data_IF_573141002291
#
_entry.id   IF_573141002291
#
_cell.length_a   1.000
_cell.length_b   1.000
_cell.length_c   1.000
_cell.angle_alpha   90.00
_cell.angle_beta   90.00
_cell.angle_gamma   90.00
#
_symmetry.space_group_name_H-M   'P 1'
#
loop_
_entity.id
_entity.type
_entity.pdbx_description
1 polymer ?
#
# COMPACT_ATOMS: atom_id res chain seq x y z
N UNK A 1 26.01 1.69 13.71
CA UNK A 1 25.39 1.08 13.38
C UNK A 1 24.14 1.83 13.41
N UNK A 2 23.29 0.64 12.18
CA UNK A 2 21.51 1.25 12.09
C UNK A 2 21.01 -0.47 11.84
N UNK A 3 19.75 -0.10 12.45
CA UNK A 3 18.34 -1.28 12.21
C UNK A 3 18.05 -1.17 11.29
N UNK A 4 17.74 -1.96 10.77
CA UNK A 4 16.56 -2.33 9.53
C UNK A 4 15.53 -2.67 9.82
N UNK A 5 14.49 -2.50 8.89
CA UNK A 5 12.88 -3.50 9.65
C UNK A 5 11.90 -2.17 9.06
N UNK A 6 10.78 -1.90 8.44
CA UNK A 6 9.96 -0.96 8.31
C UNK A 6 8.54 -1.63 8.82
N UNK A 7 8.64 -2.95 8.60
CA UNK A 7 7.70 -3.93 8.68
C UNK A 7 7.26 -4.32 9.99
N UNK A 8 6.51 -4.26 11.04
CA UNK A 8 6.64 -4.13 12.48
C UNK A 8 5.34 -4.38 13.08
N UNK A 9 5.06 -5.57 13.65
CA UNK A 9 3.73 -5.95 14.67
C UNK A 9 4.55 -6.06 15.74
N UNK A 10 3.76 -6.50 17.09
CA UNK A 10 4.40 -6.92 18.19
C UNK A 10 3.73 -6.39 19.52
N UNK A 11 3.92 -6.40 20.55
CA UNK A 11 3.72 -6.39 21.93
C UNK A 11 4.09 -5.35 22.36
N UNK A 12 2.93 -4.56 23.23
CA UNK A 12 3.44 -3.19 23.83
C UNK A 12 4.09 -3.79 25.16
N UNK A 13 5.68 -3.42 25.51
CA UNK A 13 5.71 -3.75 26.87
C UNK A 13 6.02 -2.51 27.52
N UNK A 14 6.63 -1.73 27.39
CA UNK A 14 6.10 -0.40 27.75
C UNK A 14 5.73 0.92 27.34
N UNK A 15 5.32 2.11 28.42
CA UNK A 15 4.75 2.55 27.88
C UNK A 15 5.28 3.88 28.68
N UNK A 16 5.22 5.15 27.84
CA UNK A 16 5.72 6.39 28.59
C UNK A 16 4.58 7.61 29.08
N UNK A 17 4.97 8.22 30.24
CA UNK A 17 3.84 8.44 31.26
C UNK A 17 2.78 9.35 30.23
N UNK A 18 3.15 9.71 29.25
CA UNK A 18 2.40 10.57 28.39
C UNK A 18 1.43 10.10 27.69
N UNK A 19 1.74 8.54 27.49
CA UNK A 19 0.74 8.19 26.04
C UNK A 19 -0.33 7.37 26.86
N UNK A 20 -1.27 7.81 26.00
CA UNK A 20 -2.51 7.17 26.74
C UNK A 20 -3.22 6.31 25.28
N UNK A 21 -2.57 5.96 24.37
CA UNK A 21 -3.16 5.69 22.92
C UNK A 21 -3.23 4.40 22.95
N UNK A 22 -2.72 3.49 24.35
CA UNK A 22 -2.40 2.35 24.10
C UNK A 22 -1.83 2.02 25.25
N UNK A 23 -1.55 0.48 26.12
CA UNK A 23 -1.60 -0.04 27.33
C UNK A 23 -0.46 -1.80 26.89
N UNK A 24 0.37 -1.61 28.02
CA UNK A 24 0.98 -2.65 28.28
C UNK A 24 0.25 -4.22 27.69
N UNK A 25 0.78 -4.57 26.99
CA UNK A 25 -0.05 -6.13 26.52
C UNK A 25 -1.03 -5.80 25.32
N UNK A 26 -1.21 -4.33 24.93
CA UNK A 26 -1.74 -4.49 23.69
C UNK A 26 -1.09 -5.08 22.22
N UNK A 27 -1.60 -5.89 21.49
CA UNK A 27 -0.63 -6.15 20.20
C UNK A 27 -1.04 -5.19 18.87
N UNK A 28 -0.05 -4.44 18.67
CA UNK A 28 0.11 -3.05 17.74
C UNK A 28 0.51 -3.94 16.12
N UNK A 29 0.40 -3.23 15.27
CA UNK A 29 1.35 -2.41 14.45
C UNK A 29 1.31 -1.13 14.27
N UNK A 30 2.58 -1.32 13.52
CA UNK A 30 3.11 -0.05 13.62
C UNK A 30 3.14 1.04 12.52
N UNK A 31 3.21 2.30 12.67
CA UNK A 31 2.52 2.76 11.29
C UNK A 31 4.64 3.41 11.23
N UNK A 32 4.92 2.92 10.16
CA UNK A 32 6.53 3.24 10.05
C UNK A 32 7.22 4.62 9.67
N UNK A 33 6.36 5.61 9.47
CA UNK A 33 6.13 7.10 9.24
C UNK A 33 6.04 7.65 10.40
N UNK A 34 7.12 8.20 11.13
CA UNK A 34 7.06 9.02 12.65
C UNK A 34 6.86 10.65 11.62
N UNK A 35 6.17 11.38 11.85
CA UNK A 35 5.94 12.78 11.61
C UNK A 35 6.44 13.62 13.10
N UNK A 36 6.46 14.75 12.88
CA UNK A 36 6.51 15.89 13.96
C UNK A 36 5.51 16.21 14.83
N UNK A 37 3.83 16.12 14.08
CA UNK A 37 2.84 15.92 15.14
C UNK A 37 1.92 17.25 14.84
N UNK A 38 3.00 18.60 14.42
CA UNK A 38 3.07 20.06 14.72
C UNK A 38 2.96 20.87 13.80
N UNK A 39 3.73 20.44 12.71
CA UNK A 39 3.45 21.43 11.46
C UNK A 39 1.59 21.46 11.00
N UNK A 40 2.40 22.49 10.12
CA UNK A 40 0.66 22.83 9.13
C UNK A 40 0.19 21.31 8.35
N UNK A 41 0.91 20.85 7.37
CA UNK A 41 0.57 19.51 7.45
C UNK A 41 0.00 18.43 8.26
N UNK A 42 1.07 18.04 9.30
CA UNK A 42 -0.01 17.05 10.13
C UNK A 42 -1.01 17.21 10.85
N UNK A 43 -1.45 18.91 11.39
CA UNK A 43 -2.73 19.59 11.41
C UNK A 43 -3.68 19.12 11.11
N UNK A 44 -3.36 19.40 9.32
CA UNK A 44 -4.07 19.21 8.30
C UNK A 44 -4.43 17.88 7.98
N UNK A 45 -3.67 16.62 9.01
CA UNK A 45 -3.79 15.13 8.54
C UNK A 45 -3.33 14.75 6.70
N UNK A 46 -2.17 15.78 6.72
CA UNK A 46 -1.98 15.54 5.23
C UNK A 46 -0.01 15.59 5.46
N UNK A 47 0.15 14.40 6.39
CA UNK A 47 0.99 14.15 7.27
C UNK A 47 2.24 13.21 6.27
N UNK A 48 2.16 12.94 5.27
CA UNK A 48 3.11 12.84 4.37
C UNK A 48 3.92 13.80 3.90
N UNK A 49 3.21 15.08 3.66
CA UNK A 49 3.95 16.07 3.33
C UNK A 49 4.63 16.71 4.55
N UNK A 50 4.91 16.20 6.19
CA UNK A 50 5.96 16.44 6.96
C UNK A 50 7.43 16.41 6.55
N UNK A 51 7.79 17.69 6.67
CA UNK A 51 9.38 18.10 6.22
C UNK A 51 10.14 17.01 7.15
N UNK A 52 10.10 17.45 8.80
CA UNK A 52 10.27 16.29 9.43
C UNK A 52 9.89 14.77 9.48
N UNK A 53 9.79 14.20 8.74
CA UNK A 53 9.15 12.63 8.48
C UNK A 53 10.03 12.41 9.10
N UNK A 54 10.30 10.92 9.54
CA UNK A 54 11.34 9.99 9.68
C UNK A 54 10.64 8.72 9.54
N UNK A 55 11.15 7.46 8.84
CA UNK A 55 10.91 6.08 8.35
C UNK A 55 11.72 4.99 9.60
N UNK A 56 10.99 4.48 10.10
CA UNK A 56 11.90 3.30 10.60
C UNK A 56 12.58 2.06 9.81
N UNK A 57 13.47 2.03 9.95
CA UNK A 57 14.34 0.98 9.18
C UNK A 57 15.23 1.70 8.14
N UNK A 58 14.57 2.89 7.87
CA UNK A 58 15.85 3.87 6.91
C UNK A 58 15.92 5.23 7.36
N UNK A 59 15.79 5.66 8.06
CA UNK A 59 16.17 7.37 8.47
C UNK A 59 16.13 7.12 9.82
N UNK A 60 15.95 6.35 10.17
CA UNK A 60 15.83 6.23 11.79
C UNK A 60 15.93 4.58 12.42
N UNK A 61 16.58 3.94 13.42
CA UNK A 61 16.16 2.46 13.51
C UNK A 61 14.85 2.32 13.84
N UNK A 62 14.62 0.44 12.87
CA UNK A 62 13.43 0.34 12.61
C UNK A 62 13.57 -1.30 13.47
N UNK A 63 13.05 -2.48 13.19
CA UNK A 63 12.15 -3.50 13.84
C UNK A 63 13.04 -4.68 14.14
N UNK A 64 14.28 -4.46 13.37
CA UNK A 64 15.22 -6.10 13.26
C UNK A 64 16.09 -6.22 14.33
N UNK A 65 14.97 -6.27 15.76
CA UNK A 65 15.34 -5.91 17.00
C UNK A 65 14.08 -6.51 17.81
N UNK A 66 14.96 -7.63 19.03
CA UNK A 66 13.86 -7.70 19.80
C UNK A 66 12.88 -6.57 20.73
N UNK A 67 12.91 -5.40 20.66
CA UNK A 67 12.79 -4.00 21.27
C UNK A 67 12.63 -2.61 20.20
N UNK A 68 12.13 -1.89 19.80
CA UNK A 68 11.52 -0.93 19.50
C UNK A 68 11.11 0.24 20.22
N UNK A 69 11.34 1.37 20.14
CA UNK A 69 11.00 2.39 21.18
C UNK A 69 10.41 3.62 19.90
N UNK A 70 8.88 3.70 19.76
CA UNK A 70 8.46 4.63 18.71
C UNK A 70 7.71 5.76 20.35
N UNK A 71 7.30 6.58 19.36
CA UNK A 71 5.87 7.30 19.51
C UNK A 71 4.41 6.50 19.93
N UNK A 72 3.72 7.01 20.61
CA UNK A 72 2.73 5.73 20.85
C UNK A 72 1.28 6.37 19.32
N UNK A 73 1.66 7.40 18.69
CA UNK A 73 0.89 7.79 17.93
C UNK A 73 1.08 6.64 16.62
N UNK A 74 2.21 6.12 16.53
CA UNK A 74 2.35 5.09 15.24
C UNK A 74 1.96 3.90 16.19
N UNK A 75 1.48 3.45 17.23
CA UNK A 75 1.38 2.19 17.49
C UNK A 75 -0.13 1.81 17.11
N UNK A 76 -0.92 1.15 16.21
CA UNK A 76 -1.97 1.24 15.96
C UNK A 76 -2.42 -0.59 16.56
N UNK A 77 -3.41 -0.32 17.70
CA UNK A 77 -3.91 -1.82 18.03
C UNK A 77 -4.62 -2.74 17.16
N UNK A 78 -3.89 -4.13 17.26
CA UNK A 78 -4.80 -4.87 16.02
C UNK A 78 -5.96 -5.34 16.72
N UNK A 79 -7.07 -6.32 15.96
CA UNK A 79 -7.88 -7.33 16.18
C UNK A 79 -7.36 -8.43 16.85
N UNK A 80 -8.08 -9.08 17.31
CA UNK A 80 -7.17 -10.68 17.74
C UNK A 80 -7.08 -11.65 16.59
N UNK A 81 -8.22 -11.25 15.32
CA UNK A 81 -8.03 -11.78 14.34
C UNK A 81 -6.89 -11.85 13.44
N UNK A 82 -6.34 -10.78 13.41
CA UNK A 82 -5.09 -11.10 12.70
C UNK A 82 -3.55 -11.50 13.26
N UNK A 83 -2.81 -12.17 12.50
CA UNK A 83 -1.65 -12.48 13.10
C UNK A 83 -0.44 -11.44 12.58
N UNK A 84 0.93 -11.30 13.88
CA UNK A 84 1.71 -10.49 13.59
C UNK A 84 2.43 -10.04 12.09
N UNK A 85 2.24 -11.44 11.73
CA UNK A 85 3.48 -11.54 10.09
C UNK A 85 1.78 -11.12 9.48
N UNK A 86 0.73 -10.81 9.46
CA UNK A 86 0.01 -10.27 8.58
C UNK A 86 -0.15 -8.83 8.82
N UNK A 87 -0.27 -8.35 10.25
CA UNK A 87 -0.48 -7.44 10.63
C UNK A 87 0.86 -6.16 10.01
N UNK A 88 2.41 -6.80 10.21
CA UNK A 88 3.41 -5.72 10.14
C UNK A 88 3.66 -6.45 8.51
N UNK A 89 2.94 -7.10 7.36
CA UNK A 89 3.17 -7.13 6.13
C UNK A 89 2.04 -5.72 5.66
N UNK A 90 1.25 -5.30 6.30
CA UNK A 90 0.15 -4.07 5.96
C UNK A 90 0.44 -2.59 5.25
N UNK A 91 1.79 -2.08 6.28
CA UNK A 91 1.82 -0.34 6.71
C UNK A 91 2.26 -0.29 5.62
N UNK A 92 3.17 -0.92 5.04
CA UNK A 92 4.68 -0.29 3.71
C UNK A 92 3.61 -0.23 2.37
N UNK A 93 2.41 -1.62 2.08
CA UNK A 93 1.99 -1.77 1.04
C UNK A 93 0.73 -1.13 0.92
N UNK A 94 -0.60 -1.54 1.74
CA UNK A 94 -2.08 -0.95 2.28
C UNK A 94 -1.77 0.71 2.01
N UNK A 95 -1.34 1.16 2.46
CA UNK A 95 -1.08 2.85 2.98
C UNK A 95 -1.03 3.26 1.85
N UNK A 96 -0.08 2.97 1.17
CA UNK A 96 0.21 4.07 -0.39
C UNK A 96 -1.03 3.35 -1.18
N UNK A 97 -1.69 2.05 -0.93
CA UNK A 97 -2.56 1.55 -2.51
C UNK A 97 -3.69 2.42 -1.85
N UNK A 98 -3.87 2.52 -0.49
CA UNK A 98 -5.29 3.44 -0.30
C UNK A 98 -5.10 4.73 -0.31
N UNK A 99 -3.96 5.45 0.08
CA UNK A 99 -3.60 6.99 -0.34
C UNK A 99 -3.83 7.37 -2.21
N UNK A 100 -3.07 6.25 -2.69
CA UNK A 100 -3.54 6.65 -4.78
C UNK A 100 -4.91 6.10 -4.77
N UNK A 101 -5.72 5.16 -4.38
CA UNK A 101 -6.71 4.68 -4.74
C UNK A 101 -8.17 5.43 -4.61
N UNK A 102 -7.91 5.34 -3.20
CA UNK A 102 -9.21 6.24 -2.51
C UNK A 102 -9.16 7.93 -2.13
N UNK A 103 -7.64 8.32 -1.82
CA UNK A 103 -7.53 9.71 -1.39
C UNK A 103 -7.40 10.67 -2.44
N UNK A 104 -6.53 10.24 -3.67
CA UNK A 104 -5.72 10.88 -4.90
C UNK A 104 -6.51 10.17 -5.57
N UNK A 105 -7.02 9.46 -6.56
CA UNK A 105 -7.66 8.80 -7.49
C UNK A 105 -9.35 9.14 -7.08
N UNK A 106 -9.82 9.20 -6.42
CA UNK A 106 -11.17 8.74 -5.83
C UNK A 106 -12.11 8.02 -6.46
N UNK A 107 -11.23 6.43 -6.91
CA UNK A 107 -11.69 5.71 -7.75
C UNK A 107 -13.28 5.19 -7.29
N UNK A 108 -14.09 4.76 -8.29
CA UNK A 108 -15.58 4.55 -7.71
C UNK A 108 -15.83 3.16 -8.28
N UNK A 109 -16.96 2.80 -7.62
CA UNK A 109 -17.13 1.29 -8.57
C UNK A 109 -17.70 0.96 -9.80
N UNK A 110 -17.97 2.07 -10.91
CA UNK A 110 -18.38 2.10 -12.03
C UNK A 110 -17.26 2.00 -13.05
N UNK A 111 -15.94 2.37 -12.09
CA UNK A 111 -14.72 3.40 -12.94
C UNK A 111 -14.04 1.46 -13.31
N UNK A 112 -13.00 1.74 -14.51
CA UNK A 112 -11.66 0.44 -14.51
C UNK A 112 -10.52 1.09 -14.24
N UNK A 113 -10.09 0.49 -13.11
CA UNK A 113 -8.79 0.86 -12.71
C UNK A 113 -7.39 -0.21 -13.25
N UNK A 114 -6.25 0.17 -14.29
CA UNK A 114 -5.16 -0.56 -14.44
C UNK A 114 -4.29 -0.42 -13.17
N UNK A 115 -3.51 -1.58 -12.45
CA UNK A 115 -2.65 -1.88 -11.44
C UNK A 115 -1.57 -2.19 -12.36
N UNK A 116 -0.38 -2.21 -12.09
CA UNK A 116 0.50 -2.22 -13.22
C UNK A 116 1.44 -3.26 -11.58
N UNK A 117 2.34 -4.50 -12.10
CA UNK A 117 2.94 -5.38 -11.01
C UNK A 117 2.01 -5.86 -9.90
N UNK A 118 0.94 -6.56 -10.43
CA UNK A 118 -0.31 -7.46 -9.67
C UNK A 118 0.88 -8.00 -8.28
N UNK A 119 2.11 -8.74 -8.73
CA UNK A 119 3.24 -9.18 -8.10
C UNK A 119 3.98 -8.92 -6.75
N UNK A 120 3.77 -7.72 -7.47
CA UNK A 120 4.17 -6.43 -6.31
C UNK A 120 3.67 -6.25 -5.08
N UNK A 121 4.15 -6.14 -3.85
CA UNK A 121 3.25 -5.64 -2.31
C UNK A 121 2.58 -4.54 -2.70
N UNK A 122 3.05 -3.26 -2.96
CA UNK A 122 1.49 -2.37 -3.48
C UNK A 122 0.58 -2.92 -4.90
N UNK A 123 0.95 -3.68 -6.01
CA UNK A 123 0.38 -4.22 -6.72
C UNK A 123 -1.04 -4.90 -6.02
N UNK A 124 -0.45 -6.08 -4.97
CA UNK A 124 -1.40 -6.97 -4.25
C UNK A 124 -2.49 -6.12 -3.88
N UNK A 125 -2.08 -5.09 -2.56
CA UNK A 125 -2.48 -4.27 -1.65
C UNK A 125 -3.64 -3.31 -2.56
N UNK A 126 -2.92 -2.94 -3.79
CA UNK A 126 -4.14 -2.28 -4.67
C UNK A 126 -5.04 -2.73 -5.56
N UNK A 127 -5.13 -4.20 -5.86
CA UNK A 127 -5.86 -4.98 -6.69
C UNK A 127 -6.98 -4.90 -5.52
N UNK A 128 -6.91 -5.70 -4.16
CA UNK A 128 -7.75 -5.73 -2.77
C UNK A 128 -8.48 -4.84 -2.74
N UNK A 129 -7.73 -3.33 -2.41
CA UNK A 129 -8.48 -2.23 -1.90
C UNK A 129 -9.16 -1.64 -3.13
N UNK A 130 -9.21 -1.95 -4.87
CA UNK A 130 -10.09 -1.37 -5.71
C UNK A 130 -11.19 -2.76 -5.98
N UNK A 131 -10.84 -3.67 -5.88
CA UNK A 131 -12.26 -5.25 -5.76
C UNK A 131 -12.73 -4.87 -4.79
N UNK A 132 -12.51 -5.22 -3.50
CA UNK A 132 -12.66 -5.54 -2.38
C UNK A 132 -13.43 -4.18 -1.94
N UNK A 133 -12.76 -3.50 -1.83
CA UNK A 133 -13.31 -2.10 -1.02
C UNK A 133 -14.43 -1.10 -1.88
N UNK A 134 -13.35 -0.89 -2.87
CA UNK A 134 -14.82 0.41 -4.34
C UNK A 134 -15.36 -0.68 -4.73
N UNK A 135 -14.95 -1.89 -5.15
CA UNK A 135 -15.92 -2.62 -6.38
C UNK A 135 -15.82 -2.42 -7.95
N UNK A 136 -14.62 -1.95 -8.32
CA UNK A 136 -14.40 -1.38 -9.40
C UNK A 136 -14.05 -2.41 -10.08
N UNK A 137 -13.82 -2.47 -11.54
CA UNK A 137 -13.28 -3.29 -12.50
C UNK A 137 -11.47 -3.21 -12.38
N UNK A 138 -10.78 -4.45 -12.48
CA UNK A 138 -9.57 -4.23 -12.12
C UNK A 138 -8.55 -4.86 -13.52
N UNK A 139 -7.88 -4.33 -13.68
CA UNK A 139 -6.95 -4.82 -15.42
C UNK A 139 -6.00 -4.84 -14.44
N UNK A 140 -4.93 -5.66 -14.38
CA UNK A 140 -3.58 -5.71 -13.97
C UNK A 140 -2.51 -6.30 -15.04
N UNK A 141 -1.02 -6.15 -14.51
CA UNK A 141 -0.24 -6.85 -15.45
C UNK A 141 0.84 -7.84 -14.42
N UNK A 142 1.17 -8.56 -14.90
CA UNK A 142 2.02 -9.33 -14.58
C UNK A 142 3.37 -10.23 -15.37
N UNK A 143 4.29 -10.91 -14.78
CA UNK A 143 5.30 -11.37 -15.83
C UNK A 143 5.07 -12.68 -16.28
N UNK A 144 4.24 -13.87 -15.22
CA UNK A 144 4.35 -14.82 -15.45
C UNK A 144 2.72 -15.41 -15.76
N UNK A 145 2.32 -16.29 -15.93
CA UNK A 145 0.60 -17.18 -16.34
C UNK A 145 0.47 -17.40 -14.69
N UNK A 146 1.37 -18.08 -14.07
CA UNK A 146 1.33 -18.06 -12.43
C UNK A 146 1.38 -17.38 -11.93
N UNK A 147 1.56 -16.22 -11.71
CA UNK A 147 1.23 -14.95 -10.85
C UNK A 147 -0.24 -14.31 -11.67
N UNK A 148 -0.38 -14.49 -12.76
CA UNK A 148 -1.50 -14.16 -13.32
C UNK A 148 -2.97 -15.04 -12.19
N UNK A 149 -2.69 -16.29 -11.97
CA UNK A 149 -3.83 -16.62 -11.46
C UNK A 149 -3.78 -16.34 -10.47
N UNK A 150 -2.42 -16.09 -9.34
CA UNK A 150 -2.66 -15.44 -8.01
C UNK A 150 -3.52 -13.68 -8.00
N UNK A 151 -3.19 -12.89 -9.03
CA UNK A 151 -3.94 -11.90 -9.44
C UNK A 151 -5.41 -11.76 -9.32
N UNK A 152 -5.42 -13.27 -10.02
CA UNK A 152 -7.33 -13.60 -9.82
C UNK A 152 -8.24 -13.82 -8.73
N UNK A 153 -7.32 -14.37 -7.90
CA UNK A 153 -7.52 -15.12 -6.84
C UNK A 153 -7.29 -14.00 -5.65
N UNK A 154 -6.88 -12.46 -5.99
CA UNK A 154 -6.91 -11.64 -5.29
C UNK A 154 -7.83 -10.37 -5.80
N UNK A 155 -8.71 -11.03 -6.73
CA UNK A 155 -9.60 -10.09 -7.08
C UNK A 155 -9.46 -9.26 -8.24
N UNK A 156 -8.38 -9.30 -9.33
CA UNK A 156 -8.24 -9.34 -10.47
C UNK A 156 -9.25 -9.60 -11.39
N UNK A 157 -10.19 -8.91 -12.48
CA UNK A 157 -11.15 -9.13 -13.04
C UNK A 157 -9.82 -9.39 -14.58
N UNK A 158 -9.00 -8.75 -14.96
CA UNK A 158 -8.64 -9.47 -16.38
C UNK A 158 -7.03 -9.10 -16.08
N UNK A 159 -6.33 -9.95 -16.18
CA UNK A 159 -4.78 -10.14 -16.37
C UNK A 159 -4.01 -9.99 -17.52
N UNK A 160 -3.01 -9.21 -17.96
CA UNK A 160 -1.97 -8.99 -19.02
C UNK A 160 -0.38 -9.75 -18.47
N UNK A 161 0.02 -10.74 -19.38
CA UNK A 161 1.08 -11.28 -18.84
C UNK A 161 2.01 -10.41 -20.20
N UNK A 162 2.74 -10.01 -19.64
CA UNK A 162 3.88 -9.16 -20.36
C UNK A 162 5.30 -10.08 -20.25
N UNK A 163 6.37 -10.08 -20.79
CA UNK A 163 6.36 -9.06 -22.25
C UNK A 163 5.61 -8.89 -23.31
N UNK A 164 4.81 -7.78 -23.55
CA UNK A 164 3.65 -7.75 -24.44
C UNK A 164 4.32 -6.15 -25.60
N UNK A 165 3.94 -6.51 -26.67
CA UNK A 165 4.39 -5.93 -27.76
C UNK A 165 3.31 -4.44 -27.31
N UNK A 166 2.31 -4.79 -27.11
CA UNK A 166 1.18 -3.72 -27.02
C UNK A 166 0.53 -3.91 -25.70
N UNK A 167 0.78 -3.50 -24.62
CA UNK A 167 -0.11 -3.01 -23.27
C UNK A 167 -1.30 -2.29 -23.49
N UNK A 168 -1.49 -1.23 -23.84
CA UNK A 168 -2.09 -0.35 -24.35
C UNK A 168 -3.28 -1.13 -25.30
N UNK A 169 -2.88 -1.48 -26.20
CA UNK A 169 -3.82 -2.08 -27.21
C UNK A 169 -4.67 -3.20 -26.44
N UNK A 170 -4.33 -4.27 -25.88
CA UNK A 170 -5.19 -5.12 -25.07
C UNK A 170 -5.68 -4.45 -24.15
N UNK A 171 -5.35 -3.04 -23.36
CA UNK A 171 -6.43 -2.70 -22.48
C UNK A 171 -7.53 -2.36 -23.64
N UNK A 172 -7.44 -1.64 -24.69
CA UNK A 172 -8.40 -0.71 -25.24
C UNK A 172 -9.40 -1.92 -25.90
N UNK A 173 -8.98 -3.46 -25.72
CA UNK A 173 -9.82 -4.60 -26.71
C UNK A 173 -10.75 -5.11 -25.21
N UNK A 174 -9.74 -5.06 -23.98
CA UNK A 174 -10.33 -5.43 -23.19
C UNK A 174 -11.69 -4.31 -22.12
N UNK A 175 -11.80 -3.10 -22.86
CA UNK A 175 -12.33 -1.71 -22.16
C UNK A 175 -13.56 -1.61 -23.69
N UNK A 176 -13.75 -2.23 -24.76
CA UNK A 176 -14.45 -2.17 -25.59
C UNK A 176 -14.04 -0.25 -26.41
N UNK A 177 -12.63 -0.67 -26.44
CA UNK A 177 -12.01 0.79 -26.56
C UNK A 177 -11.72 2.19 -25.96
N UNK A 178 -12.72 2.01 -24.87
CA UNK A 178 -12.73 2.89 -23.75
C UNK A 178 -11.52 2.87 -23.28
N UNK A 179 -10.43 2.35 -22.58
CA UNK A 179 -9.42 2.37 -21.67
C UNK A 179 -9.84 1.88 -20.42
N UNK A 180 -9.32 2.86 -19.27
CA UNK A 180 -8.62 3.04 -18.12
C UNK A 180 -9.48 4.22 -17.49
N UNK A 181 -9.80 4.40 -16.51
CA UNK A 181 -10.14 5.65 -15.58
C UNK A 181 -9.31 6.03 -15.00
N UNK A 182 -8.80 5.09 -14.08
CA UNK A 182 -7.40 4.97 -13.67
C UNK A 182 -6.15 4.06 -14.23
N UNK A 183 -4.79 4.63 -13.61
CA UNK A 183 -3.66 4.07 -13.95
C UNK A 183 -2.64 4.14 -12.00
N UNK A 184 -2.91 3.14 -11.29
CA UNK A 184 -1.80 2.87 -10.32
C UNK A 184 -0.41 2.66 -11.11
N UNK A 185 0.11 3.24 -11.24
CA UNK A 185 1.87 3.11 -11.61
C UNK A 185 2.78 3.12 -10.62
N UNK A 186 3.29 2.09 -9.74
CA UNK A 186 4.68 2.15 -9.09
C UNK A 186 5.78 1.86 -9.35
N UNK A 187 5.98 0.91 -10.73
CA UNK A 187 6.98 0.55 -11.43
C UNK A 187 7.93 1.96 -12.36
N UNK A 188 7.05 2.68 -12.56
CA UNK A 188 7.76 3.61 -13.71
C UNK A 188 7.95 4.08 -15.24
N UNK A 189 9.48 4.12 -15.76
CA UNK A 189 9.49 4.69 -16.89
C UNK A 189 9.15 3.38 -17.62
N UNK A 190 9.22 2.15 -17.81
CA UNK A 190 9.07 1.01 -18.49
C UNK A 190 7.85 1.04 -19.14
N UNK A 191 6.87 1.16 -18.18
CA UNK A 191 5.21 0.78 -18.89
C UNK A 191 4.76 2.15 -18.69
N UNK A 192 5.34 3.65 -18.75
CA UNK A 192 5.08 5.07 -18.69
C UNK A 192 4.09 4.76 -20.03
N UNK A 193 4.57 4.95 -21.60
CA UNK A 193 3.90 4.93 -22.72
C UNK A 193 2.71 4.28 -22.61
N UNK A 194 2.99 3.25 -22.22
CA UNK A 194 2.07 2.46 -22.86
C UNK A 194 1.01 2.50 -21.48
N UNK A 195 1.16 2.38 -20.55
CA UNK A 195 0.09 3.10 -19.13
C UNK A 195 -0.91 4.47 -19.52
N UNK A 196 0.01 5.29 -19.69
CA UNK A 196 -0.96 6.50 -20.60
C UNK A 196 -1.67 6.49 -21.68
N UNK A 197 -1.27 5.76 -22.61
CA UNK A 197 -1.83 5.08 -23.52
C UNK A 197 -2.74 4.50 -23.40
N UNK A 198 -2.95 3.64 -22.66
CA UNK A 198 -4.35 3.11 -21.68
C UNK A 198 -5.57 4.13 -21.22
N UNK A 199 -5.26 5.18 -20.91
CA UNK A 199 -6.36 6.36 -20.38
C UNK A 199 -7.14 6.50 -21.47
#
# INVERSE_FOLDING_TARGET
>A
PHILGSDIAGEVKKVGALVNSVEVGNRVVLNPRVTCGQCRFCLAGMDEFCHSSKMLGSTMNGGYAEYIKVPGTNAIILPNNITFAQAAAMPTVFMPSWAMIVRKALLKPMETVLVLSASSGVGTAAIQVAKNYIGAKVITTTSTPEKAQKAKELGADEVIVYPTDDMAQQIKTLTNNYGVDVVIDHVGSDFWDGAFNAL
#
